data_IF_731236742589
#
_entry.id   IF_731236742589
#
_cell.length_a   1.000
_cell.length_b   1.000
_cell.length_c   1.000
_cell.angle_alpha   90.00
_cell.angle_beta   90.00
_cell.angle_gamma   90.00
#
_symmetry.space_group_name_H-M   'P 1'
#
loop_
_entity.id
_entity.type
_entity.pdbx_description
1 polymer ?
#
# COMPACT_ATOMS: atom_id res chain seq x y z
N UNK A 1 11.29 -53.29 -31.55
CA UNK A 1 10.68 -52.65 -31.44
C UNK A 1 10.80 -51.18 -32.12
N UNK A 2 9.60 -50.68 -33.28
CA UNK A 2 9.24 -49.23 -33.53
C UNK A 2 9.03 -48.49 -32.97
N UNK A 3 9.43 -47.07 -33.74
CA UNK A 3 8.82 -45.16 -33.54
C UNK A 3 10.10 -44.62 -32.68
N UNK A 4 10.03 -43.36 -32.66
CA UNK A 4 9.62 -42.70 -33.67
C UNK A 4 10.92 -41.41 -33.46
N UNK A 5 10.90 -40.66 -34.45
CA UNK A 5 11.97 -39.28 -34.21
C UNK A 5 11.48 -38.20 -33.50
N UNK A 6 11.30 -37.11 -32.57
CA UNK A 6 10.40 -35.85 -32.40
C UNK A 6 11.61 -35.00 -32.87
N UNK A 7 11.89 -34.45 -33.49
CA UNK A 7 12.45 -33.27 -34.15
C UNK A 7 11.17 -32.32 -33.22
N UNK A 8 11.83 -31.16 -32.11
CA UNK A 8 11.36 -30.25 -32.13
C UNK A 8 11.79 -28.92 -32.16
N UNK A 9 11.33 -28.19 -33.63
CA UNK A 9 11.77 -27.30 -33.95
C UNK A 9 10.49 -25.91 -33.34
N UNK A 10 10.54 -25.16 -33.07
CA UNK A 10 9.43 -24.04 -32.81
C UNK A 10 10.04 -23.04 -31.23
N UNK A 11 10.13 -22.21 -30.88
CA UNK A 11 10.35 -21.03 -31.81
C UNK A 11 10.54 -19.84 -30.97
N UNK A 12 11.65 -18.84 -31.39
CA UNK A 12 11.50 -17.50 -31.29
C UNK A 12 10.15 -17.01 -30.14
N UNK A 13 9.60 -17.12 -29.33
CA UNK A 13 8.90 -16.39 -28.61
C UNK A 13 9.27 -15.06 -27.88
N UNK A 14 8.90 -13.55 -28.57
CA UNK A 14 9.06 -12.84 -28.64
C UNK A 14 7.81 -12.48 -27.75
N UNK A 15 8.38 -12.56 -25.95
CA UNK A 15 8.10 -12.03 -24.76
C UNK A 15 7.33 -10.82 -24.80
N UNK A 16 6.27 -10.60 -25.74
CA UNK A 16 5.68 -9.12 -25.59
C UNK A 16 4.91 -9.30 -24.26
N UNK A 17 5.76 -9.03 -23.22
CA UNK A 17 4.66 -9.09 -21.62
C UNK A 17 3.83 -7.53 -22.09
N UNK A 18 2.68 -8.14 -22.97
CA UNK A 18 1.71 -7.29 -22.94
C UNK A 18 1.16 -6.79 -21.00
N UNK A 19 2.30 -5.45 -20.83
CA UNK A 19 1.20 -5.06 -19.69
C UNK A 19 -0.49 -5.72 -19.75
N UNK A 20 -0.66 -6.91 -18.49
CA UNK A 20 -1.67 -6.90 -18.07
C UNK A 20 -2.63 -5.74 -17.42
N UNK A 21 -3.55 -5.20 -17.62
CA UNK A 21 -4.60 -4.16 -17.48
C UNK A 21 -4.54 -4.47 -16.02
N UNK A 22 -4.74 -3.72 -15.19
CA UNK A 22 -4.87 -3.73 -14.01
C UNK A 22 -5.77 -4.63 -13.37
N UNK A 23 -6.64 -5.85 -12.63
CA UNK A 23 -8.07 -5.62 -12.12
C UNK A 23 -7.70 -4.98 -11.05
N UNK A 24 -8.46 -4.03 -10.42
CA UNK A 24 -8.78 -3.70 -9.30
C UNK A 24 -10.10 -4.66 -8.61
N UNK A 25 -10.37 -4.74 -7.34
CA UNK A 25 -11.31 -4.99 -6.84
C UNK A 25 -12.20 -4.43 -6.26
N UNK A 26 -13.51 -4.16 -6.12
CA UNK A 26 -14.60 -2.84 -5.66
C UNK A 26 -13.77 -2.60 -4.67
N UNK A 27 -13.52 -1.04 -4.48
CA UNK A 27 -13.24 -0.08 -3.75
C UNK A 27 -13.75 -0.36 -1.99
N UNK A 28 -12.88 -0.60 -1.62
CA UNK A 28 -13.31 -0.14 -0.14
C UNK A 28 -12.89 0.79 1.19
N UNK A 29 -13.35 1.31 1.60
CA UNK A 29 -13.08 2.23 2.81
C UNK A 29 -11.97 1.76 3.85
N UNK A 30 -10.68 2.01 3.79
CA UNK A 30 -9.93 1.62 4.73
C UNK A 30 -10.55 1.92 6.67
N UNK A 31 -10.64 1.12 7.12
CA UNK A 31 -11.25 1.48 8.11
C UNK A 31 -10.10 1.73 9.49
N UNK A 32 -10.22 2.50 10.89
CA UNK A 32 -9.66 2.22 12.24
C UNK A 32 -10.58 2.28 13.56
N UNK A 33 -10.74 0.72 14.08
CA UNK A 33 -11.40 0.55 14.70
C UNK A 33 -12.66 0.33 14.50
N UNK A 34 -12.92 -0.02 13.63
CA UNK A 34 -14.25 -0.37 12.14
C UNK A 34 -14.86 1.16 12.43
N UNK A 35 -14.00 1.90 12.13
CA UNK A 35 -14.78 3.55 11.92
C UNK A 35 -13.84 3.99 10.39
N UNK A 36 -14.64 4.45 9.64
CA UNK A 36 -13.91 4.75 8.37
C UNK A 36 -12.71 5.81 9.38
N UNK A 37 -11.39 5.69 8.22
CA UNK A 37 -10.43 6.73 8.07
C UNK A 37 -10.94 8.11 7.83
N UNK A 38 -11.09 8.86 8.73
CA UNK A 38 -11.31 10.37 7.69
C UNK A 38 -10.40 11.46 8.67
N UNK A 39 -9.30 12.32 7.38
CA UNK A 39 -8.92 13.07 8.28
C UNK A 39 -9.21 14.39 7.60
N UNK A 40 -10.46 14.36 6.96
CA UNK A 40 -11.11 15.93 6.65
C UNK A 40 -10.63 16.10 5.34
N UNK A 41 -10.17 16.99 4.57
CA UNK A 41 -9.83 17.80 3.91
C UNK A 41 -8.52 17.29 3.19
N UNK A 42 -7.96 16.98 2.28
CA UNK A 42 -6.88 17.00 1.52
C UNK A 42 -6.20 16.06 1.65
N UNK A 43 -6.73 14.89 2.42
CA UNK A 43 -5.83 13.41 2.96
C UNK A 43 -5.29 13.32 1.50
N UNK A 44 -3.63 12.75 1.60
CA UNK A 44 -2.59 12.38 1.30
C UNK A 44 -2.05 10.68 2.02
N UNK A 45 -2.26 9.98 1.36
CA UNK A 45 -2.45 8.74 1.90
C UNK A 45 -1.13 8.25 1.11
N UNK A 46 -0.31 7.78 2.24
CA UNK A 46 0.90 7.11 1.56
C UNK A 46 1.32 5.53 2.54
N UNK A 47 1.57 3.84 1.42
CA UNK A 47 1.93 3.02 2.00
C UNK A 47 2.94 2.48 1.78
N UNK A 48 3.59 2.02 3.02
CA UNK A 48 5.05 1.97 3.49
C UNK A 48 5.38 1.13 4.69
N UNK A 49 6.33 0.70 4.95
CA UNK A 49 6.54 -0.10 6.23
C UNK A 49 7.48 0.54 7.22
N UNK A 50 6.71 1.10 7.96
CA UNK A 50 7.42 2.60 8.54
C UNK A 50 7.92 2.48 10.24
N UNK A 51 7.74 1.75 10.50
CA UNK A 51 8.13 0.77 12.29
C UNK A 51 9.42 -0.01 11.99
N UNK A 52 9.13 -0.84 10.60
CA UNK A 52 10.18 -1.80 10.53
C UNK A 52 10.62 -2.99 10.80
N UNK A 53 8.41 -3.21 10.53
CA UNK A 53 8.04 -4.71 11.31
C UNK A 53 7.88 -5.76 10.05
N UNK A 54 8.11 -5.33 8.84
CA UNK A 54 7.66 -5.77 7.73
C UNK A 54 6.03 -5.74 7.22
N UNK A 55 5.47 -5.40 8.08
CA UNK A 55 4.34 -4.96 7.70
C UNK A 55 3.87 -3.50 6.99
N UNK A 56 2.76 -3.22 5.91
CA UNK A 56 3.07 -1.86 5.72
C UNK A 56 1.95 -1.50 6.34
N UNK A 57 2.27 -0.38 6.69
CA UNK A 57 1.06 1.09 7.09
C UNK A 57 1.09 1.74 6.59
N UNK A 58 0.04 2.80 7.20
CA UNK A 58 -0.27 3.63 6.77
C UNK A 58 -0.10 5.61 6.75
N UNK A 59 0.18 5.86 6.30
CA UNK A 59 1.02 7.17 6.82
C UNK A 59 -0.38 8.06 5.98
N UNK A 60 -0.67 9.10 6.69
CA UNK A 60 -1.82 10.07 5.53
C UNK A 60 -1.62 11.73 6.40
N UNK A 61 -1.00 12.07 5.53
CA UNK A 61 -1.12 13.45 5.32
C UNK A 61 -2.83 14.10 5.55
N UNK A 62 -2.86 15.72 6.47
CA UNK A 62 -3.89 16.18 6.22
C UNK A 62 -3.47 17.80 6.70
N UNK A 63 -4.56 18.51 5.85
CA UNK A 63 -4.69 20.21 5.13
C UNK A 63 -4.84 20.30 6.37
N UNK A 64 -5.19 20.02 7.78
CA UNK A 64 -5.30 20.91 9.81
C UNK A 64 -3.99 20.47 9.83
N UNK A 65 -3.49 21.64 9.92
CA UNK A 65 -2.53 22.10 10.79
C UNK A 65 -0.90 21.52 10.14
N UNK A 66 -1.51 20.66 9.09
CA UNK A 66 0.20 20.10 8.34
C UNK A 66 0.53 18.42 8.43
N UNK A 67 -0.32 18.21 9.72
CA UNK A 67 0.27 17.10 10.62
C UNK A 67 0.08 15.53 9.48
N UNK A 68 0.94 14.86 10.07
CA UNK A 68 0.71 13.34 9.26
C UNK A 68 0.39 12.25 10.46
N UNK A 69 -0.85 11.72 10.23
CA UNK A 69 -1.13 10.73 10.89
C UNK A 69 -0.68 9.28 10.73
N UNK A 70 -0.11 8.22 11.37
CA UNK A 70 0.50 7.17 11.20
C UNK A 70 -0.47 5.97 11.69
N UNK A 71 -1.13 5.15 11.15
CA UNK A 71 -1.93 4.12 11.24
C UNK A 71 -0.42 2.64 11.19
N UNK A 72 -0.61 2.37 12.22
CA UNK A 72 -0.01 1.01 12.46
C UNK A 72 -0.81 -0.19 12.29
N UNK A 73 -0.32 -0.72 11.25
CA UNK A 73 -0.63 -1.98 10.89
C UNK A 73 0.06 -3.46 11.84
N UNK A 74 -1.40 -3.84 12.61
CA UNK A 74 -1.32 -4.86 13.33
C UNK A 74 -1.57 -6.37 12.74
N UNK A 75 -2.24 -6.32 12.06
CA UNK A 75 -2.78 -7.24 11.10
C UNK A 75 -0.83 -8.10 10.26
N UNK A 76 -1.49 -8.42 8.70
CA UNK A 76 -0.89 -8.75 7.94
C UNK A 76 -0.78 -7.44 6.53
N UNK A 77 -0.12 -8.09 5.59
CA UNK A 77 -0.35 -7.06 4.34
C UNK A 77 -1.29 -7.46 3.47
N UNK A 78 -1.71 -8.49 3.62
CA UNK A 78 -3.20 -8.66 2.92
C UNK A 78 -4.09 -8.63 3.69
N UNK A 79 -4.50 -8.35 4.73
CA UNK A 79 -5.33 -8.33 5.40
C UNK A 79 -4.96 -6.79 6.63
N UNK A 80 -4.85 -6.21 6.47
CA UNK A 80 -4.09 -4.97 7.38
C UNK A 80 -5.19 -4.88 8.19
N UNK A 81 -4.67 -4.63 10.07
CA UNK A 81 -5.58 -3.68 10.60
C UNK A 81 -5.02 -2.40 11.41
N UNK A 82 -6.09 -1.72 11.28
CA UNK A 82 -5.49 -0.58 12.11
C UNK A 82 -6.40 -0.34 12.89
N UNK A 83 -5.85 0.62 14.52
CA UNK A 83 -6.61 0.63 16.02
C UNK A 83 -6.47 1.98 16.40
N UNK A 84 -6.28 3.22 15.45
CA UNK A 84 -5.85 4.27 15.30
C UNK A 84 -5.01 4.79 14.86
N UNK A 85 -4.57 5.89 15.34
CA UNK A 85 -3.31 6.87 14.89
C UNK A 85 -2.54 7.96 15.74
N UNK A 86 -1.08 7.73 15.57
CA UNK A 86 -0.17 8.41 16.20
C UNK A 86 0.03 10.09 15.39
N UNK A 87 0.43 10.82 15.89
CA UNK A 87 1.17 11.91 14.86
C UNK A 87 2.66 11.55 14.66
N UNK A 88 2.80 11.83 13.29
CA UNK A 88 4.14 11.54 13.32
C UNK A 88 5.25 12.28 14.04
N UNK A 89 5.96 11.83 14.60
CA UNK A 89 7.26 13.42 15.29
C UNK A 89 8.52 12.91 14.62
N UNK A 90 9.21 13.97 14.69
CA UNK A 90 10.66 14.19 14.74
C UNK A 90 10.79 15.02 16.13
N UNK A 91 12.52 14.21 16.40
CA UNK A 91 12.85 14.81 18.10
C UNK A 91 12.16 14.85 18.97
N UNK A 92 10.98 14.14 19.06
CA UNK A 92 9.45 14.00 20.13
C UNK A 92 8.53 15.46 19.57
N UNK A 93 8.89 16.04 18.45
CA UNK A 93 7.69 17.04 18.19
C UNK A 93 7.12 16.43 17.09
N UNK A 94 5.74 16.94 17.37
CA UNK A 94 5.24 16.56 15.92
C UNK A 94 5.79 16.68 14.37
N UNK A 95 5.93 16.42 13.46
CA UNK A 95 6.26 16.73 12.07
C UNK A 95 4.66 17.54 11.67
N UNK A 96 5.34 18.53 11.03
CA UNK A 96 4.51 19.67 10.46
C UNK A 96 4.71 19.67 9.14
N UNK A 97 4.31 19.42 8.23
CA UNK A 97 4.29 20.20 6.61
C UNK A 97 3.36 20.99 6.25
N UNK A 98 3.47 22.10 6.32
CA UNK A 98 2.66 23.63 6.40
C UNK A 98 2.98 23.81 4.89
N UNK A 99 2.12 24.76 4.32
CA UNK A 99 1.99 25.31 3.40
C UNK A 99 3.03 26.41 3.87
N UNK A 100 4.13 26.81 2.83
CA UNK A 100 5.08 27.53 3.55
C UNK A 100 4.53 29.40 3.91
#
# INVERSE_FOLDING_TARGET
>A
MKKAMLMLLLSSIPFAVSAQTPQFFPPETLKSSGVNIDVGYYGSPYVYDWDGDGKKDLLVGQFHYGKVRFYRNTGTNNNPVFSGYEFLKADGSDITVSWG
#
